data_IF_088189710477
#
_entry.id   IF_088189710477
#
_cell.length_a   1.000
_cell.length_b   1.000
_cell.length_c   1.000
_cell.angle_alpha   90.00
_cell.angle_beta   90.00
_cell.angle_gamma   90.00
#
_symmetry.space_group_name_H-M   'P 1'
#
loop_
_entity.id
_entity.type
_entity.pdbx_description
1 polymer ?
#
# COMPACT_ATOMS: atom_id res chain seq x y z
N UNK A 1 5.56 -19.37 26.68
CA UNK A 1 6.25 -18.04 25.54
C UNK A 1 4.89 -16.71 26.03
N UNK A 2 4.60 -16.83 27.13
CA UNK A 2 3.41 -15.49 27.16
C UNK A 2 4.47 -14.58 28.05
N UNK A 3 5.13 -14.67 28.67
CA UNK A 3 5.91 -13.72 29.42
C UNK A 3 7.21 -12.58 28.79
N UNK A 4 7.17 -12.96 27.51
CA UNK A 4 7.90 -11.99 26.18
C UNK A 4 7.13 -10.96 25.41
N UNK A 5 5.95 -11.57 25.44
CA UNK A 5 4.84 -10.51 25.01
C UNK A 5 4.60 -9.13 25.64
N UNK A 6 4.13 -10.05 26.90
CA UNK A 6 4.07 -9.13 28.05
C UNK A 6 4.99 -8.08 28.28
N UNK A 7 6.29 -8.27 28.22
CA UNK A 7 7.13 -7.67 28.64
C UNK A 7 7.29 -6.47 27.14
N UNK A 8 7.07 -6.34 25.90
CA UNK A 8 7.26 -6.02 25.21
C UNK A 8 6.14 -4.93 24.91
N UNK A 9 4.87 -5.36 25.20
CA UNK A 9 3.73 -4.63 25.48
C UNK A 9 3.82 -3.95 26.56
N UNK A 10 4.64 -3.91 28.01
CA UNK A 10 4.65 -3.30 28.99
C UNK A 10 5.77 -1.66 28.51
N UNK A 11 7.11 -2.71 27.75
CA UNK A 11 7.82 -1.65 27.06
C UNK A 11 7.57 -1.02 26.20
N UNK A 12 6.17 -1.10 25.30
CA UNK A 12 5.09 -0.07 24.14
C UNK A 12 4.81 0.91 24.91
N UNK A 13 3.85 0.90 26.08
CA UNK A 13 3.47 1.56 27.10
C UNK A 13 4.35 2.42 27.31
N UNK A 14 5.19 2.29 27.77
CA UNK A 14 6.44 3.31 28.34
C UNK A 14 6.56 4.47 27.44
N UNK A 15 6.84 3.93 26.15
CA UNK A 15 7.37 4.62 24.86
C UNK A 15 6.29 5.39 24.94
N UNK A 16 5.08 5.06 24.61
CA UNK A 16 4.05 5.73 24.22
C UNK A 16 3.95 6.85 25.49
N UNK A 17 4.16 6.61 26.75
CA UNK A 17 3.87 7.43 27.63
C UNK A 17 5.10 8.77 27.63
N UNK A 18 6.17 8.40 27.44
CA UNK A 18 7.61 9.24 27.31
C UNK A 18 7.14 10.03 26.17
N UNK A 19 6.67 9.69 24.94
CA UNK A 19 6.41 10.38 23.80
C UNK A 19 5.25 11.27 23.90
N UNK A 20 4.23 11.11 24.85
CA UNK A 20 2.86 12.16 24.92
C UNK A 20 3.86 12.99 25.61
N UNK A 21 4.55 13.10 26.65
CA UNK A 21 5.26 13.87 27.67
C UNK A 21 6.21 14.62 27.02
N UNK A 22 6.79 14.35 25.87
CA UNK A 22 7.63 14.99 24.87
C UNK A 22 6.82 15.95 24.26
N UNK A 23 5.70 15.45 23.62
CA UNK A 23 4.62 16.14 23.41
C UNK A 23 3.80 17.46 23.79
N UNK A 24 3.55 17.25 25.34
CA UNK A 24 3.45 18.39 26.56
C UNK A 24 4.04 18.75 26.46
N UNK A 25 5.69 18.70 26.32
CA UNK A 25 6.96 19.98 26.67
C UNK A 25 6.89 20.66 25.76
N UNK A 26 6.48 20.34 24.15
CA UNK A 26 6.33 20.90 23.06
C UNK A 26 5.27 22.01 22.54
N UNK A 27 4.38 21.45 23.49
CA UNK A 27 3.38 22.64 23.59
C UNK A 27 3.35 24.10 24.27
N UNK A 28 4.37 23.54 25.39
CA UNK A 28 4.58 24.97 25.77
C UNK A 28 5.21 25.65 25.22
N UNK A 29 5.99 25.40 23.61
CA UNK A 29 7.28 26.48 23.30
C UNK A 29 6.34 26.45 21.47
N UNK A 30 5.62 25.59 21.16
CA UNK A 30 5.27 25.39 19.97
C UNK A 30 3.73 24.96 19.97
N UNK A 31 2.71 25.48 20.29
CA UNK A 31 1.41 24.69 20.17
C UNK A 31 1.05 23.90 19.19
N UNK A 32 1.31 24.96 17.94
CA UNK A 32 0.43 24.53 16.54
C UNK A 32 1.24 23.45 16.00
N UNK A 33 2.38 23.06 16.42
CA UNK A 33 3.57 22.02 16.42
C UNK A 33 3.32 20.52 17.11
N UNK A 34 2.93 20.76 18.56
CA UNK A 34 2.66 19.87 19.08
C UNK A 34 1.18 19.12 18.23
N UNK A 35 0.14 20.04 18.32
CA UNK A 35 -1.16 19.74 17.46
C UNK A 35 -0.71 19.18 16.11
N UNK A 36 -0.02 20.05 15.24
CA UNK A 36 0.24 19.10 13.78
C UNK A 36 1.13 18.13 14.55
N UNK A 37 1.87 17.63 14.84
CA UNK A 37 2.21 16.09 14.97
C UNK A 37 1.55 15.31 15.96
N UNK A 38 0.57 15.56 16.60
CA UNK A 38 -0.69 14.61 17.23
C UNK A 38 -1.81 13.83 16.14
N UNK A 39 -1.49 14.81 14.86
CA UNK A 39 -2.57 14.79 13.98
C UNK A 39 -2.17 13.61 13.25
N UNK A 40 -1.28 14.58 12.58
CA UNK A 40 -0.49 13.05 11.64
C UNK A 40 0.38 11.73 12.08
N UNK A 41 0.20 11.54 13.57
CA UNK A 41 0.55 10.61 14.18
C UNK A 41 -0.81 9.05 14.25
N UNK A 42 -1.95 10.33 14.51
CA UNK A 42 -2.98 9.76 14.69
C UNK A 42 -3.67 8.92 13.17
N UNK A 43 -3.36 10.51 12.26
CA UNK A 43 -3.69 9.51 10.91
C UNK A 43 -3.04 7.93 10.71
N UNK A 44 -1.41 8.24 10.58
CA UNK A 44 -0.88 7.14 10.55
C UNK A 44 -0.97 5.74 10.75
N UNK A 45 -1.29 6.02 12.49
CA UNK A 45 -1.65 5.15 12.93
C UNK A 45 -3.17 4.18 12.59
N UNK A 46 -4.20 5.16 12.51
CA UNK A 46 -5.63 4.79 12.09
C UNK A 46 -5.50 4.18 10.25
N UNK A 47 -4.36 4.37 9.91
CA UNK A 47 -4.01 3.98 8.32
C UNK A 47 -3.35 2.23 8.44
N UNK A 48 -2.17 2.62 9.36
CA UNK A 48 -1.98 1.49 9.94
C UNK A 48 -2.85 -0.04 10.01
N UNK A 49 -3.45 0.50 10.95
CA UNK A 49 -4.64 -0.46 11.32
C UNK A 49 -5.11 -1.02 10.59
N UNK A 50 -5.84 0.08 9.23
CA UNK A 50 -6.80 -0.22 8.40
C UNK A 50 -6.39 -1.63 7.10
N UNK A 51 -4.85 -0.90 6.91
CA UNK A 51 -4.33 -1.62 5.56
C UNK A 51 -2.71 -2.25 6.46
N UNK A 52 -2.55 -3.68 6.59
CA UNK A 52 -1.67 -4.31 6.73
C UNK A 52 -0.20 -4.25 5.48
N UNK A 53 -0.82 -4.10 4.46
CA UNK A 53 0.39 -3.87 3.77
C UNK A 53 1.17 -2.27 3.97
N UNK A 54 0.14 -1.11 4.66
CA UNK A 54 0.81 0.07 4.99
C UNK A 54 1.81 -0.12 6.06
N UNK A 55 1.09 -0.97 7.36
CA UNK A 55 2.30 -1.20 8.42
C UNK A 55 3.01 -2.13 8.06
N UNK A 56 3.34 -2.84 7.15
CA UNK A 56 4.40 -2.85 7.25
C UNK A 56 5.20 -2.25 6.31
N UNK A 57 4.85 -2.01 5.54
CA UNK A 57 5.96 -0.77 4.61
C UNK A 57 6.61 0.12 5.48
N UNK A 58 5.38 0.98 6.97
CA UNK A 58 6.14 1.71 7.68
C UNK A 58 6.68 1.07 8.59
N UNK A 59 6.93 -0.17 9.00
CA UNK A 59 8.03 -0.55 9.63
C UNK A 59 8.77 -0.60 9.21
N UNK A 60 9.14 -1.16 7.75
CA UNK A 60 10.11 -1.39 7.36
C UNK A 60 11.10 0.17 6.82
N UNK A 61 10.30 0.92 6.47
CA UNK A 61 10.90 2.45 6.56
C UNK A 61 11.22 3.22 7.66
N UNK A 62 10.53 2.46 8.70
CA UNK A 62 11.27 3.30 10.13
C UNK A 62 13.02 2.73 11.11
N UNK A 63 13.07 1.35 10.35
CA UNK A 63 13.66 -0.02 10.73
C UNK A 63 14.99 0.32 9.95
N UNK A 64 14.76 0.55 8.38
CA UNK A 64 16.31 0.25 7.80
C UNK A 64 17.06 1.74 8.36
N UNK A 65 18.34 1.32 8.56
CA UNK A 65 19.18 2.51 8.39
C UNK A 65 19.47 3.47 7.44
N UNK A 66 19.49 4.60 8.04
CA UNK A 66 20.20 5.86 6.73
C UNK A 66 20.93 5.46 6.25
N UNK A 67 20.84 4.54 5.22
CA UNK A 67 21.99 4.62 3.86
C UNK A 67 22.33 6.11 3.74
N UNK A 68 23.85 6.30 3.80
CA UNK A 68 24.55 6.95 3.08
C UNK A 68 23.98 7.38 1.40
N UNK A 69 24.10 9.07 1.01
CA UNK A 69 23.52 9.01 -0.30
C UNK A 69 24.20 8.18 -1.01
N UNK A 70 24.20 6.99 -1.78
CA UNK A 70 25.29 6.15 -2.83
C UNK A 70 24.28 7.00 -3.85
N UNK A 71 25.48 7.35 -4.98
CA UNK A 71 25.33 7.35 -6.00
C UNK A 71 23.80 7.33 -7.31
N UNK A 72 23.16 8.27 -7.67
CA UNK A 72 22.07 7.60 -8.29
C UNK A 72 21.67 6.47 -8.53
N UNK A 73 20.79 5.77 -8.13
CA UNK A 73 20.56 4.24 -8.59
C UNK A 73 20.81 4.12 -10.14
N UNK A 74 21.43 3.30 -10.41
CA UNK A 74 21.07 2.29 -11.53
C UNK A 74 20.18 1.48 -11.14
N UNK A 75 19.11 1.21 -12.39
CA UNK A 75 17.48 0.71 -12.26
C UNK A 75 18.13 -0.18 -11.27
N UNK A 76 17.15 -0.56 -10.10
CA UNK A 76 17.38 -1.65 -9.05
C UNK A 76 16.66 -2.59 -9.81
N UNK A 77 17.30 -3.89 -10.02
CA UNK A 77 16.90 -4.91 -9.95
C UNK A 77 16.13 -5.52 -9.28
N UNK A 78 14.27 -5.33 -9.59
CA UNK A 78 13.27 -5.86 -8.35
C UNK A 78 14.09 -7.34 -7.87
N UNK A 79 13.45 -6.67 -6.82
CA UNK A 79 13.63 -8.29 -5.48
C UNK A 79 13.36 -9.62 -5.79
N UNK A 80 14.15 -10.40 -5.53
CA UNK A 80 14.23 -11.24 -6.44
C UNK A 80 13.12 -12.58 -6.02
N UNK A 81 12.59 -13.05 -6.95
CA UNK A 81 11.20 -13.60 -7.12
C UNK A 81 10.90 -14.65 -6.10
N UNK A 82 10.08 -14.92 -5.42
CA UNK A 82 9.68 -15.51 -4.44
C UNK A 82 8.51 -16.23 -4.91
N UNK A 83 8.93 -17.80 -5.50
CA UNK A 83 8.24 -18.60 -5.78
C UNK A 83 7.14 -18.48 -7.12
N UNK A 84 7.48 -18.51 -8.33
CA UNK A 84 6.41 -18.49 -9.83
C UNK A 84 6.25 -17.14 -10.54
N UNK A 85 7.11 -16.18 -10.09
CA UNK A 85 6.64 -14.93 -10.36
C UNK A 85 5.80 -14.27 -11.76
N UNK A 86 4.38 -14.21 -12.17
CA UNK A 86 4.30 -14.06 -13.26
C UNK A 86 4.96 -12.65 -13.92
N UNK A 87 5.12 -12.16 -15.38
CA UNK A 87 5.67 -11.13 -15.72
C UNK A 87 4.76 -9.79 -15.21
N UNK A 88 5.63 -8.89 -14.64
CA UNK A 88 4.74 -7.28 -14.70
C UNK A 88 3.62 -7.14 -15.46
N UNK A 89 2.38 -6.96 -15.03
CA UNK A 89 1.28 -6.48 -15.88
C UNK A 89 2.30 -4.92 -16.87
N UNK A 90 1.35 -5.28 -18.20
CA UNK A 90 1.72 -4.34 -19.15
C UNK A 90 1.81 -2.33 -19.04
N UNK A 91 0.65 -2.44 -17.73
CA UNK A 91 0.31 -0.72 -17.34
C UNK A 91 -0.17 -0.88 -16.06
N UNK A 92 0.01 0.05 -15.21
CA UNK A 92 -1.11 0.16 -14.15
C UNK A 92 -2.36 0.91 -14.59
N UNK A 93 -3.27 0.17 -14.15
CA UNK A 93 -4.76 -0.32 -14.19
C UNK A 93 -5.42 1.64 -13.31
N UNK A 94 -4.76 1.62 -12.67
CA UNK A 94 -5.13 2.50 -11.94
C UNK A 94 -4.59 3.88 -12.50
N UNK A 95 -3.81 4.19 -12.94
CA UNK A 95 -3.32 5.40 -13.69
C UNK A 95 -3.87 5.06 -15.04
N UNK A 96 -4.39 4.41 -15.48
CA UNK A 96 -5.01 4.32 -16.79
C UNK A 96 -6.57 4.71 -16.77
N UNK A 97 -7.38 4.23 -15.42
CA UNK A 97 -8.48 4.53 -15.14
C UNK A 97 -8.49 6.43 -14.63
N UNK A 98 -7.39 6.90 -13.97
CA UNK A 98 -7.29 8.28 -13.54
C UNK A 98 -7.37 8.77 -15.24
N UNK A 99 -6.55 8.61 -15.78
CA UNK A 99 -6.45 9.49 -17.26
C UNK A 99 -8.21 9.42 -18.68
N UNK A 100 -8.54 8.71 -18.39
CA UNK A 100 -9.20 7.94 -19.50
C UNK A 100 -10.94 7.44 -18.77
N UNK A 101 -10.89 7.32 -17.26
CA UNK A 101 -12.39 6.98 -17.09
C UNK A 101 -12.29 5.02 -17.01
N UNK A 102 -13.53 4.67 -17.14
CA UNK A 102 -13.88 3.27 -17.49
C UNK A 102 -13.32 2.76 -18.53
N UNK A 103 -13.61 4.09 -19.75
CA UNK A 103 -13.23 3.97 -20.98
C UNK A 103 -12.62 3.81 -21.78
N UNK A 104 -11.43 4.23 -21.03
CA UNK A 104 -9.68 4.55 -21.50
C UNK A 104 -9.06 3.55 -20.64
N UNK A 105 -9.67 2.85 -19.91
CA UNK A 105 -9.31 1.85 -19.17
C UNK A 105 -9.41 0.40 -20.07
N UNK A 106 -11.01 0.38 -20.52
CA UNK A 106 -11.34 -0.80 -21.58
C UNK A 106 -10.78 -0.69 -22.53
N UNK A 107 -10.30 0.22 -22.85
CA UNK A 107 -9.60 0.23 -24.64
C UNK A 107 -7.85 0.34 -24.58
N UNK A 108 -7.59 -0.09 -23.37
CA UNK A 108 -6.11 -0.65 -22.62
C UNK A 108 -6.31 -1.72 -22.73
N UNK A 109 -7.43 -2.63 -21.90
CA UNK A 109 -7.54 -3.99 -21.45
C UNK A 109 -8.15 -4.95 -22.91
N UNK A 110 -8.65 -4.13 -24.03
CA UNK A 110 -9.14 -4.73 -24.98
C UNK A 110 -7.92 -5.67 -25.92
N UNK A 111 -6.65 -5.08 -26.09
CA UNK A 111 -5.83 -5.80 -27.14
C UNK A 111 -5.02 -6.76 -26.15
N UNK A 112 -5.10 -6.96 -25.05
CA UNK A 112 -4.25 -7.59 -24.18
C UNK A 112 -4.86 -9.07 -24.03
N UNK A 113 -3.84 -10.10 -24.10
CA UNK A 113 -3.90 -11.63 -23.88
C UNK A 113 -4.28 -12.40 -22.71
N UNK A 114 -4.76 -13.18 -22.80
CA UNK A 114 -5.17 -13.66 -21.54
C UNK A 114 -4.06 -13.71 -20.32
N UNK A 115 -3.08 -13.93 -20.08
CA UNK A 115 -1.55 -13.91 -19.59
C UNK A 115 -1.61 -12.64 -19.06
N UNK A 116 -1.29 -11.71 -19.73
CA UNK A 116 -1.28 -10.04 -19.81
C UNK A 116 -2.38 -9.47 -18.48
N UNK A 117 -3.29 -9.83 -19.09
CA UNK A 117 -4.77 -10.00 -17.88
C UNK A 117 -4.56 -10.64 -16.82
N UNK A 118 -3.88 -11.64 -16.81
CA UNK A 118 -3.77 -12.15 -15.54
C UNK A 118 -2.43 -11.78 -14.39
N UNK A 119 -1.56 -11.46 -15.62
CA UNK A 119 -0.26 -10.66 -15.02
C UNK A 119 -0.62 -9.42 -13.92
N UNK A 120 -1.45 -8.06 -14.84
CA UNK A 120 -2.34 -7.47 -14.33
C UNK A 120 -2.83 -7.70 -12.88
N UNK A 121 -3.67 -8.92 -12.84
CA UNK A 121 -4.71 -9.31 -11.85
C UNK A 121 -3.73 -9.49 -10.30
N UNK A 122 -2.78 -9.94 -11.03
CA UNK A 122 -1.84 -10.69 -10.09
C UNK A 122 -0.96 -9.98 -9.16
N UNK A 123 0.06 -8.73 -10.17
CA UNK A 123 0.57 -7.86 -9.54
C UNK A 123 -0.33 -6.43 -8.90
N UNK A 124 -1.83 -6.07 -8.99
CA UNK A 124 -2.41 -5.55 -8.08
C UNK A 124 -3.26 -6.16 -7.25
N UNK A 125 -2.81 -7.61 -6.86
CA UNK A 125 -3.45 -8.05 -5.83
C UNK A 125 -5.32 -8.19 -5.97
N UNK A 126 -5.30 -8.44 -7.35
CA UNK A 126 -7.13 -8.12 -7.79
C UNK A 126 -7.73 -9.73 -7.74
N UNK A 127 -7.47 -10.26 -7.44
CA UNK A 127 -7.64 -11.90 -7.50
C UNK A 127 -8.36 -12.78 -5.69
N UNK A 128 -9.27 -11.68 -5.50
CA UNK A 128 -9.57 -11.42 -4.23
C UNK A 128 -10.35 -12.79 -3.87
N UNK A 129 -11.14 -13.89 -4.48
CA UNK A 129 -11.50 -14.70 -4.69
C UNK A 129 -10.92 -15.90 -4.89
N UNK A 130 -9.69 -16.13 -5.63
CA UNK A 130 -9.03 -16.98 -6.21
C UNK A 130 -9.43 -17.72 -7.75
N UNK A 131 -10.59 -16.93 -8.13
CA UNK A 131 -11.42 -17.33 -9.39
C UNK A 131 -10.52 -16.62 -10.40
N UNK A 132 -9.69 -15.34 -10.41
CA UNK A 132 -9.47 -14.88 -11.55
C UNK A 132 -8.28 -15.31 -12.59
N UNK A 133 -7.72 -16.47 -11.67
CA UNK A 133 -6.32 -16.70 -12.24
C UNK A 133 -7.08 -17.97 -13.49
N UNK A 134 -8.00 -18.62 -12.54
CA UNK A 134 -8.49 -19.55 -13.75
C UNK A 134 -9.22 -19.32 -14.22
N UNK A 135 -9.58 -18.64 -14.88
CA UNK A 135 -10.54 -18.09 -16.09
C UNK A 135 -9.31 -18.06 -17.65
N UNK A 136 -10.15 -18.27 -18.46
CA UNK A 136 -9.87 -18.25 -19.53
C UNK A 136 -10.16 -17.23 -20.55
N UNK A 137 -11.61 -16.84 -20.22
CA UNK A 137 -12.20 -16.08 -20.60
C UNK A 137 -11.55 -14.22 -20.50
N UNK A 138 -11.08 -13.76 -21.93
CA UNK A 138 -10.36 -12.19 -21.55
C UNK A 138 -11.27 -11.35 -21.09
N UNK A 139 -12.93 -11.59 -21.23
CA UNK A 139 -13.76 -10.46 -20.93
C UNK A 139 -13.68 -10.34 -19.53
N UNK A 140 -13.98 -12.16 -19.35
CA UNK A 140 -14.56 -11.73 -17.47
C UNK A 140 -13.21 -11.13 -16.76
N UNK A 141 -11.79 -11.51 -17.15
CA UNK A 141 -10.85 -10.69 -16.72
C UNK A 141 -10.95 -9.02 -16.62
N UNK A 142 -11.17 -8.86 -18.03
CA UNK A 142 -11.08 -7.11 -18.06
C UNK A 142 -12.70 -6.55 -17.19
N UNK A 143 -13.39 -7.01 -17.14
CA UNK A 143 -14.58 -7.16 -16.26
C UNK A 143 -14.40 -6.72 -15.00
N UNK A 144 -13.50 -7.91 -14.23
CA UNK A 144 -13.10 -7.97 -13.28
C UNK A 144 -11.97 -6.72 -12.68
N UNK A 145 -11.01 -6.31 -13.48
CA UNK A 145 -10.03 -5.48 -13.27
C UNK A 145 -10.63 -3.97 -13.06
N UNK A 146 -11.89 -4.03 -13.83
CA UNK A 146 -12.42 -2.54 -14.28
C UNK A 146 -13.13 -2.20 -12.75
N UNK A 147 -14.06 -3.64 -12.10
CA UNK A 147 -14.68 -3.48 -11.11
C UNK A 147 -13.99 -3.27 -10.18
N UNK A 148 -13.17 -4.00 -9.86
CA UNK A 148 -11.81 -4.01 -8.66
C UNK A 148 -11.62 -2.31 -8.31
N UNK A 149 -10.88 -1.64 -10.04
CA UNK A 149 -10.62 -0.46 -10.14
C UNK A 149 -11.60 0.63 -9.81
N UNK A 150 -12.96 0.69 -9.99
CA UNK A 150 -13.81 1.41 -9.58
C UNK A 150 -14.19 1.48 -8.16
N UNK A 151 -14.01 0.19 -7.74
CA UNK A 151 -14.46 -0.01 -6.27
C UNK A 151 -13.71 1.17 -5.49
N UNK A 152 -12.55 0.08 -5.88
CA UNK A 152 -10.97 1.45 -5.17
C UNK A 152 -11.23 2.70 -5.17
N UNK A 153 -11.14 3.40 -6.32
CA UNK A 153 -10.83 4.69 -6.87
C UNK A 153 -11.73 5.11 -6.26
N UNK A 154 -13.49 4.80 -6.49
CA UNK A 154 -14.44 5.50 -5.62
C UNK A 154 -14.46 5.79 -4.17
N UNK A 155 -13.88 4.77 -3.66
CA UNK A 155 -13.94 4.63 -2.28
C UNK A 155 -12.83 5.81 -1.98
N UNK A 156 -11.44 5.66 -2.71
CA UNK A 156 -10.51 7.15 -2.54
C UNK A 156 -11.22 8.83 -2.62
N UNK A 157 -12.48 8.69 -3.75
CA UNK A 157 -12.68 9.92 -3.88
C UNK A 157 -13.48 10.79 -2.62
N UNK A 158 -14.27 9.54 -2.02
CA UNK A 158 -14.88 9.79 -1.37
C UNK A 158 -14.40 10.49 0.49
N UNK A 159 -12.98 10.21 0.29
CA UNK A 159 -11.99 10.97 1.37
C UNK A 159 -11.49 12.28 0.77
N UNK A 160 -11.35 13.04 -0.63
CA UNK A 160 -11.02 13.93 -1.08
C UNK A 160 -11.61 15.24 -1.10
#
# INVERSE_FOLDING_TARGET
MTGTVDRDEARLRVQIGEASAALLRLQGSSPAAATALVRLVQVIADEAARTPRFAHALASALTAPAEAPSPAPAPRKAPAARRGTRAPGPFDPFAAFRDGGEAGLRAKLAPLDVEQLKDIVAEHAMDYDRLAMRWRTPKKLQDRIVERVKALTTKGDAFR
#
